data_IF_708740402010
#
_entry.id   IF_708740402010
#
_cell.length_a   1.000
_cell.length_b   1.000
_cell.length_c   1.000
_cell.angle_alpha   90.00
_cell.angle_beta   90.00
_cell.angle_gamma   90.00
#
_symmetry.space_group_name_H-M   'P 1'
#
loop_
_entity.id
_entity.type
_entity.pdbx_description
1 polymer ?
#
# COMPACT_ATOMS: atom_id res chain seq x y z
N UNK A 1 -47.42 3.51 34.68
CA UNK A 1 -48.29 2.92 33.27
C UNK A 1 -49.00 4.14 33.60
N UNK A 2 -49.88 4.83 32.66
CA UNK A 2 -50.07 4.40 31.83
C UNK A 2 -50.26 5.79 30.38
N UNK A 3 -49.72 5.01 29.21
CA UNK A 3 -49.98 5.25 27.94
C UNK A 3 -50.59 6.49 26.73
N UNK A 4 -49.52 6.32 26.39
CA UNK A 4 -49.78 6.32 24.42
C UNK A 4 -51.14 6.01 24.09
N UNK A 5 -52.44 6.51 23.53
CA UNK A 5 -53.19 6.31 23.12
C UNK A 5 -53.10 7.24 21.68
N UNK A 6 -53.77 6.31 20.91
CA UNK A 6 -53.38 6.78 19.27
C UNK A 6 -55.11 7.35 18.36
N UNK A 7 -55.18 7.71 16.99
CA UNK A 7 -55.79 7.39 16.01
C UNK A 7 -56.81 8.72 16.03
N UNK A 8 -57.14 9.91 15.29
CA UNK A 8 -57.56 9.33 13.77
C UNK A 8 -57.65 10.47 12.74
N UNK A 9 -57.37 9.57 11.61
CA UNK A 9 -57.15 10.55 10.27
C UNK A 9 -58.86 10.88 9.90
N UNK A 10 -59.12 11.95 8.83
CA UNK A 10 -59.74 11.63 7.55
C UNK A 10 -59.15 12.68 6.36
N UNK A 11 -58.82 12.46 5.48
CA UNK A 11 -59.71 11.59 3.87
C UNK A 11 -60.35 13.28 3.14
N UNK A 12 -59.64 12.92 1.90
CA UNK A 12 -60.67 13.27 0.73
C UNK A 12 -59.63 14.93 0.05
N UNK A 13 -60.33 14.76 -1.20
CA UNK A 13 -59.40 14.40 -2.57
C UNK A 13 -59.16 15.79 -3.64
N UNK A 14 -58.31 15.44 -4.68
CA UNK A 14 -58.10 16.14 -5.84
C UNK A 14 -59.58 17.01 -6.00
N UNK A 15 -58.89 18.68 -6.97
CA UNK A 15 -59.39 18.98 -7.97
C UNK A 15 -58.59 20.38 -8.39
N UNK A 16 -58.33 20.87 -9.54
CA UNK A 16 -58.36 21.85 -10.81
C UNK A 16 -58.91 23.25 -9.77
N UNK A 17 -58.40 24.44 -10.54
CA UNK A 17 -57.80 25.43 -11.78
C UNK A 17 -57.97 26.77 -11.57
N UNK A 18 -56.95 27.01 -12.41
CA UNK A 18 -57.27 28.39 -13.37
C UNK A 18 -56.63 29.46 -11.81
N UNK A 19 -56.04 30.72 -12.45
CA UNK A 19 -56.13 31.96 -13.03
C UNK A 19 -54.91 32.42 -12.88
N UNK A 20 -54.67 33.27 -14.08
CA UNK A 20 -53.39 34.12 -14.57
C UNK A 20 -54.75 35.43 -13.75
N UNK A 21 -54.42 36.94 -14.05
CA UNK A 21 -54.44 37.64 -14.36
C UNK A 21 -53.59 38.78 -13.57
N UNK A 22 -52.79 39.77 -14.35
CA UNK A 22 -51.60 40.91 -14.32
C UNK A 22 -52.49 42.64 -13.75
N UNK A 23 -51.47 43.73 -13.62
CA UNK A 23 -51.65 44.42 -13.36
C UNK A 23 -51.30 45.26 -12.14
N UNK A 24 -50.59 46.07 -11.80
CA UNK A 24 -49.27 47.26 -12.42
C UNK A 24 -49.88 48.24 -11.78
N UNK A 25 -48.50 48.57 -12.26
CA UNK A 25 -47.75 49.90 -11.30
C UNK A 25 -47.63 50.46 -9.75
N UNK A 26 -47.14 51.33 -9.32
CA UNK A 26 -45.95 52.11 -10.34
C UNK A 26 -44.73 52.41 -8.84
N UNK A 27 -43.46 52.58 -9.78
CA UNK A 27 -42.49 53.66 -9.68
C UNK A 27 -41.84 54.03 -8.03
N UNK A 28 -40.56 53.79 -7.85
CA UNK A 28 -39.08 54.40 -8.64
C UNK A 28 -37.79 54.30 -8.08
N UNK A 29 -37.22 53.92 -9.06
CA UNK A 29 -35.56 54.13 -9.13
C UNK A 29 -34.75 53.51 -8.47
N UNK A 30 -33.71 53.26 -8.61
CA UNK A 30 -31.89 53.12 -9.00
C UNK A 30 -31.49 52.67 -7.46
N UNK A 31 -30.46 51.74 -7.68
CA UNK A 31 -29.15 51.63 -8.12
C UNK A 31 -28.45 50.49 -8.26
N UNK A 32 -28.12 49.85 -9.63
CA UNK A 32 -26.60 49.08 -10.01
C UNK A 32 -26.72 47.62 -9.27
N UNK A 33 -26.37 46.41 -9.68
CA UNK A 33 -25.63 45.79 -9.42
C UNK A 33 -25.59 44.98 -8.22
N UNK A 34 -26.61 43.69 -7.81
CA UNK A 34 -25.57 42.62 -7.08
C UNK A 34 -26.37 41.22 -8.32
N UNK A 35 -24.75 40.93 -9.21
CA UNK A 35 -24.15 39.32 -8.81
C UNK A 35 -25.32 38.42 -8.87
N UNK A 36 -25.45 38.13 -10.39
CA UNK A 36 -25.99 36.94 -10.45
C UNK A 36 -24.99 35.90 -10.03
N UNK A 37 -25.15 35.30 -8.77
CA UNK A 37 -24.65 34.60 -8.27
C UNK A 37 -25.81 33.26 -8.35
N UNK A 38 -25.01 32.26 -9.72
CA UNK A 38 -25.70 31.22 -10.39
C UNK A 38 -24.63 30.35 -10.51
N UNK A 39 -24.87 29.13 -9.75
CA UNK A 39 -24.45 27.87 -10.57
C UNK A 39 -22.67 26.84 -10.12
N UNK A 40 -22.62 26.04 -9.79
CA UNK A 40 -21.86 25.01 -9.31
C UNK A 40 -20.86 25.24 -8.62
N UNK A 41 -21.26 24.70 -6.71
CA UNK A 41 -19.97 24.63 -5.89
C UNK A 41 -19.36 23.65 -6.79
N UNK A 42 -17.67 23.86 -7.56
CA UNK A 42 -16.93 22.66 -7.76
C UNK A 42 -15.81 22.86 -6.75
N UNK A 43 -16.18 21.44 -5.84
CA UNK A 43 -15.00 21.36 -5.34
C UNK A 43 -13.74 21.27 -5.52
N UNK A 44 -12.76 21.97 -5.33
CA UNK A 44 -10.59 21.94 -5.61
C UNK A 44 -10.83 20.31 -5.67
N UNK A 45 -9.99 19.67 -6.40
CA UNK A 45 -9.34 18.25 -6.66
C UNK A 45 -8.19 18.57 -5.21
N UNK A 46 -8.21 16.86 -5.12
CA UNK A 46 -7.08 17.21 -3.84
C UNK A 46 -5.85 17.65 -4.02
N UNK A 47 -5.37 18.64 -2.94
CA UNK A 47 -4.00 19.24 -3.60
C UNK A 47 -3.92 20.72 -3.68
N UNK A 48 -5.18 21.13 -5.21
CA UNK A 48 -4.85 22.16 -5.12
C UNK A 48 -5.99 23.37 -4.64
N UNK A 49 -5.31 24.95 -4.07
CA UNK A 49 -5.63 25.89 -3.50
C UNK A 49 -6.14 26.60 -4.47
N UNK A 50 -7.30 27.72 -4.28
CA UNK A 50 -7.34 28.70 -4.38
C UNK A 50 -6.75 29.99 -3.98
N UNK A 51 -5.76 30.90 -5.16
CA UNK A 51 -4.85 31.63 -4.21
C UNK A 51 -5.07 33.24 -4.76
N UNK A 52 -5.52 34.00 -4.23
CA UNK A 52 -6.07 35.38 -4.57
C UNK A 52 -4.38 35.94 -5.12
N UNK A 53 -4.25 36.77 -6.39
CA UNK A 53 -3.04 37.42 -6.94
C UNK A 53 -2.59 38.44 -6.14
N UNK A 54 -1.26 38.28 -5.43
CA UNK A 54 -0.96 39.50 -4.82
C UNK A 54 -0.38 41.15 -5.45
N UNK A 55 -0.65 40.65 -6.94
CA UNK A 55 -0.01 42.15 -7.89
C UNK A 55 -1.04 42.13 -8.68
N UNK A 56 -2.73 41.94 -9.05
CA UNK A 56 -4.00 41.58 -9.50
C UNK A 56 -5.16 41.21 -7.84
N UNK A 57 -5.48 42.58 -7.67
CA UNK A 57 -6.49 42.54 -6.65
C UNK A 57 -7.70 42.04 -7.08
N UNK A 58 -8.58 40.87 -6.94
CA UNK A 58 -9.71 40.10 -6.99
C UNK A 58 -9.31 39.27 -8.28
N UNK A 59 -8.23 38.95 -8.66
CA UNK A 59 -7.83 38.08 -9.47
C UNK A 59 -7.30 37.02 -8.85
N UNK A 60 -7.60 35.44 -8.83
CA UNK A 60 -7.77 34.60 -8.36
C UNK A 60 -6.56 33.41 -9.35
N UNK A 61 -5.95 32.69 -8.64
CA UNK A 61 -5.29 31.73 -9.73
C UNK A 61 -5.35 30.29 -8.35
N UNK A 62 -5.38 29.27 -9.39
CA UNK A 62 -5.09 27.92 -8.44
C UNK A 62 -3.51 27.38 -8.40
N UNK A 63 -3.27 26.72 -7.26
CA UNK A 63 -2.15 26.27 -6.72
C UNK A 63 -2.17 24.97 -6.63
N UNK A 64 -1.21 24.05 -6.97
CA UNK A 64 -1.21 22.58 -6.71
C UNK A 64 -0.20 22.74 -5.37
N UNK A 65 -0.28 22.29 -4.12
CA UNK A 65 0.56 22.68 -2.61
C UNK A 65 1.93 21.58 -3.21
N UNK A 66 1.48 20.67 -3.67
CA UNK A 66 2.67 19.81 -3.75
C UNK A 66 4.16 20.49 -4.95
N UNK A 67 3.50 20.20 -6.21
CA UNK A 67 3.95 20.95 -7.23
C UNK A 67 4.28 21.99 -7.46
N UNK A 68 3.95 22.74 -6.80
CA UNK A 68 4.07 24.56 -6.68
C UNK A 68 3.42 24.99 -8.53
N UNK A 69 2.73 23.99 -9.11
CA UNK A 69 2.26 24.29 -10.40
C UNK A 69 0.71 25.54 -10.34
N UNK A 70 0.98 26.58 -10.86
CA UNK A 70 0.21 27.30 -10.78
C UNK A 70 -0.67 27.66 -12.43
N UNK A 71 -2.14 28.01 -11.96
CA UNK A 71 -3.01 28.56 -12.85
C UNK A 71 -4.20 29.01 -13.21
N UNK A 72 -4.49 29.78 -14.23
CA UNK A 72 -5.39 30.72 -14.06
C UNK A 72 -6.89 30.12 -14.69
N UNK A 73 -6.97 28.47 -15.01
CA UNK A 73 -7.87 27.86 -15.45
C UNK A 73 -8.26 26.56 -14.53
N UNK A 74 -9.87 26.74 -13.78
CA UNK A 74 -9.98 25.76 -13.34
C UNK A 74 -10.35 24.62 -14.30
N UNK A 75 -10.65 24.24 -15.37
CA UNK A 75 -10.47 23.30 -16.99
C UNK A 75 -9.52 22.69 -16.54
N UNK A 76 -8.03 23.63 -16.45
CA UNK A 76 -6.82 22.70 -16.35
C UNK A 76 -6.11 22.01 -15.25
N UNK A 77 -7.32 22.52 -14.13
CA UNK A 77 -7.21 22.06 -12.31
C UNK A 77 -7.67 20.38 -12.83
N UNK A 78 -8.74 20.37 -13.28
CA UNK A 78 -9.68 19.03 -13.45
C UNK A 78 -9.35 18.61 -14.53
N UNK A 79 -8.35 18.83 -15.33
CA UNK A 79 -7.80 18.09 -16.33
C UNK A 79 -6.60 17.20 -15.75
N UNK A 80 -5.62 17.75 -15.01
CA UNK A 80 -4.98 17.21 -13.78
C UNK A 80 -5.07 16.03 -13.08
N UNK A 81 -6.08 16.40 -12.73
CA UNK A 81 -6.48 15.93 -11.61
C UNK A 81 -7.13 14.14 -12.64
N UNK A 82 -7.89 14.48 -13.61
CA UNK A 82 -8.16 13.39 -14.33
C UNK A 82 -6.88 12.48 -14.93
N UNK A 83 -6.10 13.14 -15.30
CA UNK A 83 -4.67 12.77 -15.89
C UNK A 83 -3.87 11.76 -14.60
N UNK A 84 -4.62 12.76 -13.47
CA UNK A 84 -3.41 11.80 -11.81
C UNK A 84 -4.27 10.44 -11.26
N UNK A 85 -5.74 10.54 -11.58
CA UNK A 85 -6.71 9.24 -11.32
C UNK A 85 -6.71 8.02 -12.04
N UNK A 86 -6.34 8.38 -13.75
CA UNK A 86 -5.91 7.76 -14.85
C UNK A 86 -4.76 7.06 -14.40
N UNK A 87 -3.54 7.86 -14.08
CA UNK A 87 -2.52 7.02 -13.38
C UNK A 87 -2.10 6.66 -12.42
N UNK A 88 -3.01 6.65 -11.78
CA UNK A 88 -3.18 6.20 -10.42
C UNK A 88 -4.03 4.95 -11.08
N UNK A 89 -4.97 4.83 -11.56
CA UNK A 89 -5.78 3.67 -11.78
C UNK A 89 -5.21 2.38 -12.76
N UNK A 90 -4.29 3.32 -13.76
CA UNK A 90 -3.12 2.19 -14.03
C UNK A 90 -2.06 1.54 -13.56
N UNK A 91 -1.53 2.33 -12.37
CA UNK A 91 -0.98 1.89 -11.74
C UNK A 91 -1.23 0.55 -10.40
N UNK A 92 -2.40 0.68 -10.17
CA UNK A 92 -3.28 0.20 -9.23
C UNK A 92 -3.59 -1.32 -10.26
N UNK A 93 -4.30 -0.88 -11.92
CA UNK A 93 -4.57 -2.13 -12.63
C UNK A 93 -3.21 -3.21 -12.92
N UNK A 94 -2.28 -2.09 -13.33
CA UNK A 94 -0.79 -3.04 -13.31
C UNK A 94 -0.18 -3.91 -11.70
N UNK A 95 -0.30 -2.97 -10.87
CA UNK A 95 -0.80 -4.06 -9.59
C UNK A 95 -1.60 -5.40 -9.46
N UNK A 96 -2.47 -5.46 -10.34
CA UNK A 96 -3.36 -6.09 -10.11
C UNK A 96 -3.24 -7.18 -11.04
N UNK A 97 -2.96 -6.91 -12.08
CA UNK A 97 -2.37 -7.91 -13.35
C UNK A 97 -1.29 -8.88 -12.77
N UNK A 98 -0.28 -8.28 -12.34
CA UNK A 98 0.68 -8.77 -11.54
C UNK A 98 0.23 -9.89 -10.44
N UNK A 99 -0.84 -9.44 -9.77
CA UNK A 99 -1.63 -10.52 -8.59
C UNK A 99 -2.37 -11.33 -9.27
N UNK A 100 -2.91 -11.14 -10.45
CA UNK A 100 -4.18 -12.11 -11.10
C UNK A 100 -3.84 -13.21 -11.88
N UNK A 101 -2.10 -13.11 -12.40
CA UNK A 101 -1.69 -14.17 -13.46
C UNK A 101 -0.55 -15.09 -12.68
N UNK A 102 -1.24 -14.98 -11.19
CA UNK A 102 -0.30 -16.25 -10.39
C UNK A 102 -1.49 -17.26 -9.88
N UNK A 103 -1.94 -17.23 -10.73
CA UNK A 103 -3.63 -18.66 -10.77
C UNK A 103 -3.31 -19.74 -11.54
N UNK A 104 -1.88 -20.14 -11.78
CA UNK A 104 -1.70 -21.27 -12.78
C UNK A 104 -0.58 -22.28 -11.85
N UNK A 105 -0.70 -23.24 -11.58
CA UNK A 105 -0.17 -24.33 -10.70
C UNK A 105 1.23 -24.39 -10.27
N UNK A 106 1.49 -23.26 -9.07
CA UNK A 106 3.14 -23.48 -8.97
C UNK A 106 3.56 -24.44 -8.93
N UNK A 107 4.94 -24.97 -8.31
CA UNK A 107 6.02 -25.93 -8.00
C UNK A 107 4.96 -26.35 -7.09
N UNK A 108 4.67 -28.02 -6.88
CA UNK A 108 4.14 -28.54 -5.35
C UNK A 108 5.01 -28.67 -4.88
N UNK A 109 6.25 -28.73 -4.75
CA UNK A 109 7.62 -28.46 -3.64
C UNK A 109 8.61 -27.55 -4.37
N UNK A 110 9.82 -26.71 -3.14
CA UNK A 110 10.63 -25.86 -3.26
C UNK A 110 11.42 -25.99 -2.63
N UNK A 111 12.67 -25.97 -3.21
CA UNK A 111 13.85 -26.19 -1.91
C UNK A 111 14.68 -24.92 -2.08
N UNK A 112 14.93 -24.34 -0.56
CA UNK A 112 15.21 -23.32 0.29
C UNK A 112 16.20 -23.49 0.94
N UNK A 113 17.67 -23.07 1.11
CA UNK A 113 18.50 -22.08 1.97
C UNK A 113 17.59 -21.07 3.19
N UNK A 114 17.94 -21.67 4.32
CA UNK A 114 17.43 -20.24 4.83
C UNK A 114 18.60 -19.97 6.13
N UNK A 115 18.42 -18.60 6.07
CA UNK A 115 19.25 -17.79 7.55
C UNK A 115 18.45 -17.21 8.74
N UNK A 116 18.09 -18.38 10.66
CA UNK A 116 17.54 -17.45 10.87
C UNK A 116 17.99 -16.47 12.27
N UNK A 117 17.54 -15.36 12.22
CA UNK A 117 18.05 -14.73 13.53
C UNK A 117 17.18 -14.68 14.44
N UNK A 118 16.84 -15.24 15.99
CA UNK A 118 16.08 -15.60 16.85
C UNK A 118 16.50 -13.98 17.35
N UNK A 119 15.42 -14.00 18.42
CA UNK A 119 15.17 -12.39 19.23
C UNK A 119 14.49 -13.00 20.42
N UNK A 120 14.42 -12.34 21.92
CA UNK A 120 13.62 -12.32 22.77
C UNK A 120 12.17 -13.10 22.85
N UNK A 121 11.24 -12.51 21.66
CA UNK A 121 10.34 -12.58 21.52
C UNK A 121 9.66 -13.73 20.81
N UNK A 122 10.77 -14.73 20.25
CA UNK A 122 10.81 -16.14 19.14
C UNK A 122 9.78 -16.68 20.14
N UNK A 123 9.23 -18.07 19.19
CA UNK A 123 8.71 -19.05 19.72
C UNK A 123 9.27 -19.74 21.04
N UNK A 124 11.04 -20.09 20.92
CA UNK A 124 12.05 -20.91 20.86
C UNK A 124 13.32 -19.53 21.10
N UNK A 125 13.57 -18.74 22.41
CA UNK A 125 14.36 -18.39 22.17
C UNK A 125 15.86 -18.84 22.68
N UNK A 126 15.72 -19.79 22.10
CA UNK A 126 17.46 -20.76 22.28
C UNK A 126 17.70 -21.62 21.20
N UNK A 127 18.90 -21.48 20.90
CA UNK A 127 19.62 -22.04 19.66
C UNK A 127 20.71 -22.87 20.54
N UNK A 128 21.31 -23.54 19.14
CA UNK A 128 22.92 -24.03 19.12
C UNK A 128 24.12 -23.69 19.58
N UNK A 129 23.73 -22.50 19.31
CA UNK A 129 24.76 -21.05 19.49
C UNK A 129 24.94 -20.54 20.80
N UNK A 130 23.39 -20.11 21.17
CA UNK A 130 23.27 -19.53 22.49
C UNK A 130 21.92 -20.04 23.32
N UNK A 131 22.22 -20.73 24.26
CA UNK A 131 21.41 -21.16 24.99
C UNK A 131 19.70 -20.30 25.23
N UNK A 132 20.26 -18.49 25.64
CA UNK A 132 19.09 -17.78 26.12
C UNK A 132 19.20 -16.56 25.42
N UNK A 133 18.23 -16.43 23.98
CA UNK A 133 18.79 -15.48 23.19
C UNK A 133 18.42 -14.20 23.95
N UNK A 134 18.42 -12.73 24.57
CA UNK A 134 18.12 -11.76 24.77
C UNK A 134 18.03 -10.64 24.03
N UNK A 135 18.18 -10.99 22.61
CA UNK A 135 18.55 -9.91 21.70
C UNK A 135 17.10 -9.34 21.34
N UNK A 136 16.60 -8.08 21.05
CA UNK A 136 15.51 -7.43 20.85
C UNK A 136 15.22 -7.67 19.23
N UNK A 137 13.94 -7.66 18.76
CA UNK A 137 12.90 -7.74 17.35
C UNK A 137 13.99 -7.05 16.39
N UNK A 138 14.55 -5.99 16.87
CA UNK A 138 14.83 -4.72 16.28
C UNK A 138 16.23 -4.99 16.38
N UNK A 139 16.87 -5.42 16.65
CA UNK A 139 18.61 -6.10 16.64
C UNK A 139 18.48 -7.45 15.67
N UNK A 140 17.80 -7.77 16.33
CA UNK A 140 17.62 -9.32 14.67
C UNK A 140 17.09 -8.56 13.77
N UNK A 141 15.98 -8.06 13.16
CA UNK A 141 16.15 -7.48 11.83
C UNK A 141 17.05 -6.52 11.06
N UNK A 142 18.08 -5.88 11.86
CA UNK A 142 19.09 -5.30 11.79
C UNK A 142 20.29 -6.37 11.25
N UNK A 143 20.00 -7.55 12.26
CA UNK A 143 21.47 -8.62 12.04
C UNK A 143 21.14 -9.06 10.46
N UNK A 144 19.84 -9.24 10.45
CA UNK A 144 19.32 -9.77 9.77
C UNK A 144 19.49 -9.23 7.95
N UNK A 145 19.01 -8.12 8.03
CA UNK A 145 19.13 -6.66 6.93
C UNK A 145 21.14 -6.99 6.77
N UNK A 146 21.88 -7.04 7.40
CA UNK A 146 23.35 -6.91 7.42
C UNK A 146 23.44 -7.84 6.66
N UNK A 147 23.14 -9.47 6.78
CA UNK A 147 23.36 -10.69 6.13
C UNK A 147 22.71 -10.16 4.33
N UNK A 148 21.56 -10.22 4.70
CA UNK A 148 21.13 -10.09 3.30
C UNK A 148 21.50 -8.20 2.61
N UNK A 149 22.39 -7.76 2.70
CA UNK A 149 23.14 -6.66 2.14
C UNK A 149 24.24 -7.74 1.79
N UNK A 150 25.13 -7.82 2.82
CA UNK A 150 26.14 -8.80 1.82
C UNK A 150 25.93 -9.53 0.93
N UNK A 151 24.44 -10.57 1.08
CA UNK A 151 24.49 -11.75 0.00
C UNK A 151 24.07 -10.98 -0.81
N UNK A 152 22.80 -9.77 -1.00
CA UNK A 152 23.16 -8.66 -2.73
C UNK A 152 24.36 -8.70 -3.15
N UNK A 153 25.06 -7.75 -2.01
CA UNK A 153 26.79 -7.28 -2.49
C UNK A 153 26.95 -8.53 -3.35
N UNK A 154 26.94 -9.67 -3.06
CA UNK A 154 27.95 -10.68 -3.37
C UNK A 154 27.54 -10.95 -5.17
N UNK A 155 25.68 -10.68 -5.31
CA UNK A 155 25.17 -11.06 -6.58
C UNK A 155 25.37 -9.93 -7.98
N UNK A 156 25.55 -8.52 -6.60
CA UNK A 156 25.85 -7.90 -7.67
C UNK A 156 27.67 -7.95 -8.46
N UNK A 157 28.24 -8.44 -7.33
CA UNK A 157 29.51 -8.63 -7.68
C UNK A 157 30.29 -9.51 -8.84
N UNK A 158 28.92 -10.55 -8.45
CA UNK A 158 29.10 -11.70 -9.39
C UNK A 158 27.35 -12.33 -10.20
N UNK A 159 27.18 -11.54 -11.31
CA UNK A 159 26.21 -11.91 -11.55
C UNK A 159 25.62 -13.01 -12.76
N UNK A 160 26.99 -13.57 -13.59
CA UNK A 160 27.21 -14.64 -13.70
C UNK A 160 27.52 -15.70 -12.73
N UNK A 161 27.56 -16.01 -11.61
CA UNK A 161 28.14 -17.26 -11.08
C UNK A 161 27.00 -17.60 -9.80
N UNK A 162 26.13 -18.20 -9.87
CA UNK A 162 25.10 -18.20 -8.93
C UNK A 162 25.43 -19.51 -7.79
N UNK A 163 26.69 -19.58 -8.26
CA UNK A 163 27.46 -21.09 -7.24
C UNK A 163 28.15 -19.88 -5.78
N UNK A 164 28.72 -18.69 -6.50
CA UNK A 164 29.06 -18.17 -5.24
C UNK A 164 28.21 -17.37 -4.11
N UNK A 165 27.21 -16.92 -4.87
CA UNK A 165 25.91 -16.69 -3.53
C UNK A 165 25.40 -17.86 -3.31
N UNK A 166 25.59 -19.07 -3.14
CA UNK A 166 25.16 -20.41 -2.39
C UNK A 166 26.25 -20.72 -1.32
N UNK A 167 27.47 -20.26 -1.66
CA UNK A 167 28.86 -20.90 -1.30
C UNK A 167 28.91 -19.95 -0.18
N UNK A 168 28.45 -18.62 -0.05
CA UNK A 168 28.32 -17.36 0.81
C UNK A 168 27.42 -17.48 1.74
N UNK A 169 26.47 -17.79 1.00
CA UNK A 169 25.10 -18.23 1.93
C UNK A 169 25.15 -19.70 2.93
N UNK A 170 25.88 -20.38 2.60
CA UNK A 170 25.77 -21.52 3.44
C UNK A 170 27.20 -21.57 4.69
N UNK A 171 27.91 -20.66 4.15
CA UNK A 171 28.93 -19.82 5.04
C UNK A 171 28.37 -19.11 5.92
N UNK A 172 27.82 -18.13 5.71
CA UNK A 172 26.61 -17.36 6.49
C UNK A 172 26.03 -18.29 7.80
N UNK A 173 25.50 -18.83 7.47
CA UNK A 173 24.07 -20.34 7.63
C UNK A 173 24.92 -20.71 8.48
N UNK A 174 25.94 -21.42 8.64
CA UNK A 174 26.42 -22.01 9.04
C UNK A 174 27.27 -21.29 10.36
N UNK A 175 27.22 -20.03 10.03
CA UNK A 175 28.21 -19.25 11.22
C UNK A 175 26.99 -18.71 12.09
N UNK A 176 25.64 -18.41 11.12
CA UNK A 176 25.34 -16.92 12.35
C UNK A 176 23.70 -17.35 12.73
N UNK A 177 23.13 -18.72 11.42
CA UNK A 177 21.92 -18.79 11.83
C UNK A 177 21.57 -19.95 12.95
N UNK A 178 20.60 -19.27 13.86
CA UNK A 178 19.95 -20.28 14.99
C UNK A 178 19.16 -21.24 14.82
N UNK A 179 18.91 -21.60 13.66
CA UNK A 179 18.01 -22.87 13.31
C UNK A 179 19.18 -24.17 13.14
N UNK A 180 18.70 -24.90 13.26
CA UNK A 180 19.69 -26.74 13.09
C UNK A 180 20.28 -26.91 11.77
N UNK A 181 19.56 -26.12 11.51
CA UNK A 181 19.99 -26.22 9.55
C UNK A 181 21.15 -25.61 9.23
N UNK A 182 21.62 -24.64 9.88
CA UNK A 182 23.14 -24.42 9.64
C UNK A 182 24.36 -25.30 9.86
N UNK A 183 24.01 -26.45 10.81
CA UNK A 183 24.93 -27.72 9.90
C UNK A 183 25.43 -28.32 8.41
N UNK A 184 23.67 -27.87 7.53
CA UNK A 184 23.98 -28.04 6.62
C UNK A 184 23.79 -26.95 5.68
N UNK A 185 24.35 -25.71 5.79
CA UNK A 185 24.33 -24.56 5.17
C UNK A 185 23.05 -23.54 5.38
N UNK A 186 22.14 -24.15 5.86
CA UNK A 186 21.01 -23.38 6.14
C UNK A 186 19.95 -24.32 5.01
N UNK A 187 20.39 -25.72 4.59
CA UNK A 187 19.36 -26.11 3.77
C UNK A 187 18.28 -26.81 4.23
N UNK A 188 17.05 -26.78 4.04
CA UNK A 188 15.88 -27.30 4.72
C UNK A 188 15.43 -28.50 3.81
N UNK A 189 16.36 -28.72 2.71
CA UNK A 189 15.51 -29.37 2.00
C UNK A 189 13.99 -29.51 1.28
N UNK A 190 13.93 -30.48 0.54
CA UNK A 190 12.33 -29.78 -0.43
C UNK A 190 11.13 -29.87 0.65
N UNK A 191 10.33 -29.07 0.47
CA UNK A 191 9.29 -29.41 1.16
C UNK A 191 7.72 -28.68 0.39
N UNK A 192 6.69 -29.07 0.41
CA UNK A 192 5.50 -28.80 0.10
C UNK A 192 4.70 -27.81 0.78
N UNK A 193 3.59 -27.06 0.03
CA UNK A 193 2.74 -26.22 0.54
C UNK A 193 2.57 -27.18 2.25
N UNK A 194 2.03 -26.15 3.41
CA UNK A 194 1.50 -26.67 4.48
C UNK A 194 2.19 -27.19 5.84
N UNK A 195 3.57 -27.44 4.75
CA UNK A 195 5.13 -27.67 5.86
C UNK A 195 5.61 -27.02 6.98
N UNK A 196 5.77 -25.53 6.03
CA UNK A 196 6.46 -24.22 7.02
C UNK A 196 5.72 -23.62 7.71
N UNK A 197 5.90 -22.34 8.09
CA UNK A 197 5.24 -21.13 8.48
C UNK A 197 4.42 -20.45 7.59
N UNK A 198 3.00 -19.81 7.58
CA UNK A 198 2.61 -19.25 6.56
C UNK A 198 3.36 -18.05 5.82
N UNK A 199 4.22 -17.45 6.75
CA UNK A 199 4.96 -16.37 5.88
C UNK A 199 6.35 -16.79 5.38
N UNK A 200 7.08 -17.66 5.78
CA UNK A 200 8.24 -18.58 5.64
C UNK A 200 7.70 -19.24 3.99
N UNK A 201 6.69 -20.00 3.98
CA UNK A 201 5.85 -20.36 2.66
C UNK A 201 5.67 -19.38 1.57
N UNK A 202 5.04 -18.29 2.00
CA UNK A 202 4.46 -17.80 0.78
C UNK A 202 5.46 -16.92 0.20
N UNK A 203 6.66 -16.43 1.03
CA UNK A 203 8.07 -16.08 0.73
C UNK A 203 8.63 -17.21 -0.18
N UNK A 204 9.14 -18.39 0.09
CA UNK A 204 9.76 -19.35 -0.63
C UNK A 204 8.93 -19.32 -1.73
N UNK A 205 7.64 -19.76 -1.87
CA UNK A 205 7.06 -20.33 -3.08
C UNK A 205 7.13 -18.79 -4.36
N UNK A 206 6.72 -17.54 -3.45
CA UNK A 206 6.98 -16.56 -4.43
C UNK A 206 8.06 -15.93 -5.29
N UNK A 207 9.75 -16.93 -4.67
CA UNK A 207 10.51 -16.46 -5.04
C UNK A 207 11.13 -17.69 -6.72
N UNK A 208 11.49 -16.86 -7.28
CA UNK A 208 12.45 -17.87 -8.73
C UNK A 208 13.36 -18.70 -8.10
N UNK A 209 13.82 -19.83 -8.62
CA UNK A 209 14.97 -20.18 -8.41
C UNK A 209 16.07 -19.38 -8.29
N UNK A 210 17.24 -19.89 -7.71
CA UNK A 210 18.43 -18.75 -7.31
C UNK A 210 17.88 -17.19 -6.65
N UNK A 211 16.75 -16.80 -6.19
CA UNK A 211 16.64 -15.20 -5.57
C UNK A 211 16.49 -15.72 -4.41
N UNK A 212 16.96 -14.20 -3.56
CA UNK A 212 16.93 -14.04 -2.38
C UNK A 212 15.90 -12.98 -2.17
N UNK A 213 15.18 -13.68 -0.62
CA UNK A 213 14.20 -13.30 -0.55
C UNK A 213 14.28 -11.43 0.19
N UNK A 214 13.34 -10.81 0.38
CA UNK A 214 13.29 -9.97 1.43
C UNK A 214 12.92 -10.26 3.07
N UNK A 215 13.37 -9.42 4.06
CA UNK A 215 13.32 -10.21 5.54
C UNK A 215 11.92 -10.64 5.68
N UNK A 216 11.63 -11.55 5.83
CA UNK A 216 10.37 -12.43 6.41
C UNK A 216 10.78 -12.62 7.95
N UNK A 217 9.45 -12.09 8.68
CA UNK A 217 9.36 -12.35 10.09
C UNK A 217 8.43 -13.89 10.02
N UNK A 218 8.40 -14.64 11.20
CA UNK A 218 7.30 -15.85 11.54
C UNK A 218 7.91 -15.72 13.04
N UNK A 219 7.15 -16.77 14.11
CA UNK A 219 7.18 -16.67 14.84
C UNK A 219 8.48 -17.21 15.94
N UNK A 220 9.59 -17.79 14.96
CA UNK A 220 10.46 -18.67 15.09
C UNK A 220 11.93 -17.37 14.95
N UNK A 221 11.45 -15.88 14.66
CA UNK A 221 12.29 -14.79 14.15
C UNK A 221 12.39 -14.12 13.01
N UNK A 222 13.26 -13.87 12.35
CA UNK A 222 13.92 -13.41 10.90
C UNK A 222 14.48 -13.85 9.90
N UNK A 223 14.24 -14.14 8.98
CA UNK A 223 14.27 -15.15 8.45
C UNK A 223 15.27 -14.30 7.04
N UNK A 224 16.52 -14.79 6.19
CA UNK A 224 16.54 -14.70 5.22
C UNK A 224 16.48 -16.01 4.50
N UNK A 225 16.10 -15.91 2.89
CA UNK A 225 15.86 -17.11 1.92
C UNK A 225 15.92 -17.02 1.09
N UNK A 226 17.00 -17.90 0.73
CA UNK A 226 17.47 -18.40 -1.06
C UNK A 226 16.76 -20.02 -1.54
N UNK A 227 16.29 -19.50 -2.53
CA UNK A 227 15.70 -20.53 -3.41
C UNK A 227 16.44 -20.99 -3.82
N UNK A 228 16.60 -22.80 -3.74
CA UNK A 228 17.58 -23.17 -4.96
C UNK A 228 17.02 -24.66 -5.94
N UNK A 229 15.82 -24.88 -5.71
CA UNK A 229 14.71 -25.61 -6.08
C UNK A 229 13.51 -25.66 -6.40
#
# INVERSE_FOLDING_TARGET
>A
MPRRVQMEQPSLPAIHAIEQVAAGWSIILSVKSNIEMSTSAKELPRGWKEVESKSRPGKVYFLHVKSGEKTWKLSHVHAKEREFRHRAAAAHAEKKKVRSTDSSGGPDSVQALHILVKHSGSRRPSSWRQETITRSKAVAEVKAGGIREKLLACVEANPDRPEVLRELFEEIAKEESDCSSAKRGGDLGPFTRGKMTPSFEKAAFALKVGELSDLVESDSGMHVILRIA
#
